data_IF_788656433819
#
_entry.id   IF_788656433819
#
_cell.length_a   1.000
_cell.length_b   1.000
_cell.length_c   1.000
_cell.angle_alpha   90.00
_cell.angle_beta   90.00
_cell.angle_gamma   90.00
#
_symmetry.space_group_name_H-M   'P 1'
#
loop_
_entity.id
_entity.type
_entity.pdbx_description
1 polymer ?
#
# COMPACT_ATOMS: atom_id res chain seq x y z
N UNK A 1 -18.25 1.59 -2.54
CA UNK A 1 -17.04 1.82 -2.12
C UNK A 1 -17.47 1.48 -0.38
N UNK A 2 -18.27 1.58 0.27
CA UNK A 2 -18.45 1.21 1.78
C UNK A 2 -18.16 -0.36 1.72
N UNK A 3 -19.02 -1.13 0.98
CA UNK A 3 -19.08 -2.35 1.27
C UNK A 3 -17.75 -3.23 0.82
N UNK A 4 -17.10 -2.85 -0.62
CA UNK A 4 -16.08 -3.18 -0.66
C UNK A 4 -15.22 -2.61 0.52
N UNK A 5 -14.75 -1.88 1.17
CA UNK A 5 -14.13 -1.64 2.42
C UNK A 5 -14.11 -2.97 3.61
N UNK A 6 -15.40 -2.68 3.56
CA UNK A 6 -16.31 -3.53 4.87
C UNK A 6 -15.71 -5.11 4.27
N UNK A 7 -15.85 -5.77 3.00
CA UNK A 7 -15.41 -7.01 2.95
C UNK A 7 -13.65 -7.26 2.93
N UNK A 8 -12.61 -6.11 2.32
CA UNK A 8 -11.91 -6.22 2.71
C UNK A 8 -11.01 -5.41 3.59
N UNK A 9 -11.50 -4.87 4.40
CA UNK A 9 -11.43 -4.14 5.94
C UNK A 9 -11.49 -4.65 7.07
N UNK A 10 -12.85 -5.48 7.14
CA UNK A 10 -13.03 -6.60 7.77
C UNK A 10 -13.64 -6.54 8.97
N UNK A 11 -13.75 -5.63 9.40
CA UNK A 11 -14.49 -4.89 10.85
C UNK A 11 -15.12 -3.69 11.39
N UNK A 12 -15.52 -2.70 10.55
CA UNK A 12 -15.53 -1.59 10.71
C UNK A 12 -17.15 -1.40 10.50
N UNK A 13 -17.72 -1.89 11.38
CA UNK A 13 -19.13 -1.78 11.69
C UNK A 13 -19.18 -0.70 13.01
N UNK A 14 -20.57 0.20 12.50
CA UNK A 14 -20.72 0.66 13.49
C UNK A 14 -20.13 1.88 14.15
N UNK A 15 -19.75 1.76 15.22
CA UNK A 15 -18.98 2.92 15.41
C UNK A 15 -17.39 2.86 16.02
N UNK A 16 -16.95 1.71 15.68
CA UNK A 16 -15.45 1.33 15.58
C UNK A 16 -15.05 2.43 13.67
N UNK A 17 -14.12 2.81 14.26
CA UNK A 17 -13.35 3.36 12.91
C UNK A 17 -11.44 2.65 12.68
N UNK A 18 -11.66 2.30 11.52
CA UNK A 18 -10.11 2.15 11.54
C UNK A 18 -9.02 2.92 11.76
N UNK A 19 -7.67 2.49 12.43
CA UNK A 19 -6.79 3.37 12.37
C UNK A 19 -5.44 3.25 11.29
N UNK A 20 -5.48 4.20 10.94
CA UNK A 20 -4.42 4.28 9.45
C UNK A 20 -3.25 4.84 9.60
N UNK A 21 -2.30 3.99 9.27
CA UNK A 21 -0.61 4.78 9.25
C UNK A 21 -0.72 5.42 8.15
N UNK A 22 -0.39 6.74 8.09
CA UNK A 22 0.15 7.53 6.97
C UNK A 22 1.20 7.05 6.18
N UNK A 23 1.38 6.96 4.99
CA UNK A 23 2.54 6.46 4.84
C UNK A 23 3.47 7.72 4.61
N UNK A 24 4.76 7.33 5.10
CA UNK A 24 5.96 8.71 5.46
C UNK A 24 7.25 8.23 4.72
N UNK A 25 7.83 8.83 3.50
CA UNK A 25 9.04 8.26 3.15
C UNK A 25 10.55 8.45 3.89
N UNK A 26 11.19 7.42 4.36
CA UNK A 26 11.89 6.94 4.45
C UNK A 26 11.73 6.91 6.45
N UNK A 27 10.71 6.54 6.27
CA UNK A 27 10.08 6.14 7.59
C UNK A 27 9.03 4.63 7.78
N UNK A 28 8.02 4.89 6.78
CA UNK A 28 7.15 3.54 6.84
C UNK A 28 7.62 2.54 5.75
N UNK A 29 8.79 1.73 6.15
CA UNK A 29 8.83 0.59 5.33
C UNK A 29 8.30 -0.57 6.06
N UNK A 30 8.62 -1.44 5.67
CA UNK A 30 8.05 -3.16 6.00
C UNK A 30 8.33 -3.01 7.30
N UNK A 31 9.30 -3.05 8.35
CA UNK A 31 9.31 -3.20 10.03
C UNK A 31 8.87 -2.41 10.38
N UNK A 32 8.29 -0.99 10.16
CA UNK A 32 7.92 -0.16 10.76
C UNK A 32 6.34 -0.19 10.22
N UNK A 33 5.85 -0.73 9.37
CA UNK A 33 4.73 -1.26 9.37
C UNK A 33 3.86 -2.16 10.26
N UNK A 34 5.10 -3.01 9.97
CA UNK A 34 4.42 -4.88 10.77
C UNK A 34 4.43 -4.49 12.51
N UNK A 35 5.50 -2.91 13.04
CA UNK A 35 5.15 -2.82 14.49
C UNK A 35 4.46 -2.24 14.22
N UNK A 36 3.58 -1.03 13.85
CA UNK A 36 2.71 -0.21 13.43
C UNK A 36 1.43 -1.42 13.36
N UNK A 37 1.43 -2.21 12.94
CA UNK A 37 0.03 -3.28 13.22
C UNK A 37 0.15 -4.09 14.25
N UNK A 38 1.32 -3.95 14.73
CA UNK A 38 1.22 -4.88 16.56
C UNK A 38 0.42 -3.89 17.91
N UNK A 39 0.44 -2.35 17.37
CA UNK A 39 0.57 -1.64 18.03
C UNK A 39 -0.80 -1.28 17.90
N UNK A 40 -1.50 -1.65 17.12
CA UNK A 40 -3.16 -1.37 16.92
C UNK A 40 -3.36 -0.65 15.35
N UNK A 41 -2.60 -0.78 14.82
CA UNK A 41 -2.51 -0.27 12.90
C UNK A 41 -3.40 -0.76 12.41
N UNK A 42 -4.91 -0.11 12.02
CA UNK A 42 -5.89 -1.33 10.92
C UNK A 42 -4.98 -1.31 9.58
N UNK A 43 -4.85 -0.23 8.96
CA UNK A 43 -4.42 0.09 7.57
C UNK A 43 -2.75 0.36 7.80
N UNK A 44 -2.22 0.20 6.83
CA UNK A 44 -0.83 0.55 6.62
C UNK A 44 -0.53 1.11 4.91
N UNK A 45 0.34 1.80 4.58
CA UNK A 45 0.57 2.24 3.18
C UNK A 45 1.64 2.30 3.18
N UNK A 46 2.64 1.61 1.91
CA UNK A 46 3.74 1.96 1.73
C UNK A 46 4.68 3.14 1.30
N UNK A 47 5.43 3.72 1.44
CA UNK A 47 5.91 4.69 0.62
C UNK A 47 5.69 4.98 -0.53
N UNK A 48 5.74 6.26 -0.72
CA UNK A 48 5.55 6.54 -2.68
C UNK A 48 6.50 5.57 -3.30
N UNK A 49 6.61 5.01 -4.39
CA UNK A 49 7.50 5.04 -5.38
C UNK A 49 7.00 5.09 -6.70
N UNK A 50 8.27 5.28 -7.15
CA UNK A 50 8.11 5.88 -8.66
C UNK A 50 7.93 4.75 -9.68
N UNK A 51 6.45 4.88 -10.46
CA UNK A 51 6.05 3.85 -11.16
C UNK A 51 6.82 4.44 -12.72
N UNK A 52 7.70 4.80 -13.14
CA UNK A 52 8.67 4.41 -14.11
C UNK A 52 9.79 3.38 -13.60
N UNK A 53 10.13 3.61 -12.06
CA UNK A 53 11.31 2.38 -11.84
C UNK A 53 10.32 0.95 -12.04
N UNK A 54 9.14 0.94 -11.02
CA UNK A 54 8.51 -0.37 -11.05
C UNK A 54 8.45 -0.71 -12.18
N UNK A 55 7.94 -0.48 -13.51
CA UNK A 55 7.61 -0.72 -14.67
C UNK A 55 9.08 -1.32 -15.22
N UNK A 56 10.31 -0.74 -14.92
CA UNK A 56 11.61 -1.36 -15.79
C UNK A 56 12.02 -2.00 -14.26
N UNK A 57 10.99 -2.59 -13.41
CA UNK A 57 11.93 -3.44 -12.44
C UNK A 57 13.16 -3.32 -11.70
N UNK A 58 12.81 -1.91 -11.36
CA UNK A 58 14.42 -1.86 -10.47
C UNK A 58 14.03 -2.15 -9.58
N UNK A 59 15.24 -2.96 -8.92
CA UNK A 59 15.12 -3.61 -7.42
C UNK A 59 15.34 -2.65 -6.33
N UNK A 60 15.64 -1.66 -6.42
CA UNK A 60 15.36 -0.86 -5.07
C UNK A 60 13.89 -0.27 -4.72
N UNK A 61 12.89 -0.17 -6.14
CA UNK A 61 11.78 0.28 -6.12
C UNK A 61 11.29 -0.62 -5.70
N UNK A 62 11.57 -2.03 -6.03
CA UNK A 62 10.34 -3.17 -5.84
C UNK A 62 10.90 -3.73 -4.32
N UNK A 63 11.67 -3.28 -3.65
CA UNK A 63 12.16 -3.57 -2.30
C UNK A 63 11.23 -2.60 -1.58
N UNK A 64 10.60 -1.38 -1.74
CA UNK A 64 9.89 -0.61 -1.45
C UNK A 64 8.47 -1.53 -1.41
N UNK A 65 8.09 -2.20 -2.13
CA UNK A 65 6.45 -2.26 -2.24
C UNK A 65 6.81 -3.90 -1.55
N UNK A 66 7.50 -4.59 -0.84
CA UNK A 66 7.75 -6.18 0.32
C UNK A 66 6.24 -5.78 0.90
N UNK A 67 5.97 -6.81 1.51
CA UNK A 67 4.97 -7.01 2.32
C UNK A 67 5.32 -8.45 3.16
N UNK A 68 4.63 -8.78 4.19
CA UNK A 68 4.25 -9.52 4.94
C UNK A 68 2.48 -10.43 4.96
N UNK A 69 2.56 -11.54 5.37
CA UNK A 69 1.55 -12.29 5.24
C UNK A 69 -0.19 -11.12 6.00
N UNK A 70 0.91 -11.14 7.38
CA UNK A 70 0.12 -10.58 8.31
C UNK A 70 -0.61 -9.23 8.13
N UNK A 71 0.52 -8.35 6.56
CA UNK A 71 -0.04 -7.03 6.63
C UNK A 71 -1.32 -6.81 5.53
N UNK A 72 -2.36 -7.39 6.36
CA UNK A 72 -3.69 -7.36 5.22
C UNK A 72 -4.12 -6.00 5.96
N UNK A 73 -4.77 -4.75 4.60
CA UNK A 73 -4.43 -5.01 3.59
C UNK A 73 -3.17 -4.69 3.02
N UNK A 74 -2.71 -5.33 1.71
CA UNK A 74 -1.98 -4.27 1.38
C UNK A 74 -2.03 -3.13 0.31
N UNK A 75 -1.58 -2.23 0.37
CA UNK A 75 -1.67 -0.99 -0.27
C UNK A 75 -0.16 -0.47 -0.21
N UNK A 76 0.08 -0.85 -1.91
CA UNK A 76 1.28 -0.32 -2.16
C UNK A 76 1.19 1.34 -3.09
N UNK A 77 1.43 2.34 -2.60
CA UNK A 77 1.56 3.88 -3.05
C UNK A 77 2.38 3.80 -4.53
N UNK A 78 2.24 4.57 -5.28
CA UNK A 78 2.82 4.64 -6.35
C UNK A 78 2.87 6.33 -6.78
N UNK A 79 3.31 6.59 -7.47
CA UNK A 79 3.41 8.18 -7.75
C UNK A 79 4.17 8.09 -9.48
N UNK A 80 4.03 9.44 -10.08
CA UNK A 80 4.55 9.59 -11.40
C UNK A 80 4.26 10.95 -12.23
N UNK A 81 5.29 10.87 -13.23
CA UNK A 81 4.71 11.75 -14.25
C UNK A 81 4.20 11.16 -15.77
N UNK A 82 3.91 9.79 -15.87
CA UNK A 82 3.89 9.16 -17.35
C UNK A 82 2.68 8.49 -16.99
N UNK A 83 1.53 8.24 -17.20
CA UNK A 83 0.50 7.39 -17.46
C UNK A 83 0.54 6.63 -17.84
N UNK A 84 1.36 5.87 -18.88
CA UNK A 84 1.31 4.32 -19.51
C UNK A 84 2.23 3.62 -18.30
N UNK A 85 3.68 3.86 -17.41
CA UNK A 85 4.06 3.84 -16.91
C UNK A 85 3.91 3.53 -15.50
N UNK A 86 2.43 4.28 -15.24
CA UNK A 86 1.38 4.57 -14.26
C UNK A 86 0.45 3.17 -14.28
N UNK A 87 0.35 2.72 -15.45
CA UNK A 87 -0.82 2.02 -15.51
C UNK A 87 0.14 0.45 -15.46
N UNK A 88 1.54 0.43 -16.00
CA UNK A 88 2.33 -0.46 -16.11
C UNK A 88 2.41 -1.03 -14.66
N UNK A 89 3.34 0.09 -13.92
CA UNK A 89 3.56 -0.73 -12.53
C UNK A 89 1.98 -0.97 -12.23
N UNK A 90 1.08 -0.54 -12.06
CA UNK A 90 -0.29 -0.97 -11.09
C UNK A 90 -0.91 -2.21 -12.31
N UNK A 91 -0.46 -2.76 -12.98
CA UNK A 91 -0.72 -4.32 -13.93
C UNK A 91 -0.12 -4.90 -12.97
N UNK A 92 1.42 -4.51 -12.70
CA UNK A 92 2.05 -5.25 -11.87
C UNK A 92 2.08 -5.43 -10.80
N UNK A 93 1.24 -4.86 -9.81
CA UNK A 93 1.39 -4.77 -8.39
C UNK A 93 -0.04 -5.21 -8.03
N UNK A 94 -1.49 -5.27 -8.86
CA UNK A 94 -2.36 -5.52 -9.15
C UNK A 94 -2.49 -7.25 -8.10
N UNK A 95 -2.12 -8.19 -9.11
CA UNK A 95 -1.93 -9.62 -8.52
C UNK A 95 -1.43 -9.92 -6.93
N UNK A 96 -0.70 -9.07 -6.62
CA UNK A 96 -0.41 -8.76 -4.61
C UNK A 96 -1.06 -8.25 -4.19
N UNK A 97 -2.02 -7.63 -4.44
CA UNK A 97 -2.34 -6.16 -2.88
C UNK A 97 -4.19 -6.00 -3.38
N UNK A 98 -4.32 -5.20 -2.57
CA UNK A 98 -5.86 -4.94 -2.31
C UNK A 98 -6.37 -4.26 -2.83
N UNK A 99 -5.27 -3.18 -2.49
CA UNK A 99 -5.91 -1.68 -3.06
C UNK A 99 -4.14 -0.93 -3.47
N UNK A 100 -4.36 -0.10 -4.38
CA UNK A 100 -3.05 0.57 -4.78
C UNK A 100 -3.59 2.16 -4.94
N UNK A 101 -2.84 3.11 -4.00
CA UNK A 101 -2.94 4.34 -3.73
C UNK A 101 -1.78 5.26 -4.31
N UNK A 102 -2.55 6.15 -4.84
CA UNK A 102 -1.78 6.77 -6.05
C UNK A 102 -1.59 8.21 -5.11
N UNK A 103 -0.31 8.86 -5.20
CA UNK A 103 0.21 9.86 -5.15
C UNK A 103 0.17 11.17 -6.18
N UNK A 104 -0.26 11.74 -6.14
CA UNK A 104 -0.35 13.55 -6.74
C UNK A 104 -0.03 14.32 -6.73
#
# INVERSE_FOLDING_TARGET
>A
MSQFIGEKFGKWEGEERPLFLAPMSGVTDLPYRLLAKQCGADVTITEFTNSTALSREAAVSWRKMESHETEVPFIPQIFGGNAHDMITAAQMLAPNCDVIDLNF
#
